data_IF_966894268851
#
_entry.id   IF_966894268851
#
_cell.length_a   1.000
_cell.length_b   1.000
_cell.length_c   1.000
_cell.angle_alpha   90.00
_cell.angle_beta   90.00
_cell.angle_gamma   90.00
#
_symmetry.space_group_name_H-M   'P 1'
#
loop_
_entity.id
_entity.type
_entity.pdbx_description
1 polymer ?
#
# COMPACT_ATOMS: atom_id res chain seq x y z
N UNK A 1 6.49 -5.71 5.48
CA UNK A 1 5.04 -6.56 5.41
C UNK A 1 4.17 -5.90 4.66
N UNK A 2 3.78 -7.68 4.20
CA UNK A 2 2.55 -7.76 3.50
C UNK A 2 1.24 -6.74 3.83
N UNK A 3 0.45 -6.26 3.33
CA UNK A 3 -0.83 -5.57 4.06
C UNK A 3 -1.64 -6.82 4.61
N UNK A 4 -1.83 -7.19 5.49
CA UNK A 4 -3.05 -7.83 6.11
C UNK A 4 -4.57 -7.40 4.91
N UNK A 5 -4.88 -7.98 4.19
CA UNK A 5 -5.97 -7.37 3.53
C UNK A 5 -6.78 -9.04 3.82
N UNK A 6 -6.33 -9.88 4.26
CA UNK A 6 -7.48 -11.31 4.43
C UNK A 6 -7.23 -12.33 5.72
N UNK A 7 -7.76 -12.01 6.37
CA UNK A 7 -7.50 -12.14 8.13
C UNK A 7 -7.99 -14.03 8.02
N UNK A 8 -7.28 -14.33 8.83
CA UNK A 8 -7.03 -15.82 8.82
C UNK A 8 -7.95 -16.34 10.10
N UNK A 9 -9.07 -16.86 9.99
CA UNK A 9 -10.53 -17.28 11.07
C UNK A 9 -10.05 -18.80 11.85
N UNK A 10 -10.85 -18.80 12.77
CA UNK A 10 -10.58 -19.95 13.56
C UNK A 10 -10.62 -21.45 13.18
N UNK A 11 -11.25 -21.57 11.60
CA UNK A 11 -11.20 -22.66 10.99
C UNK A 11 -10.63 -22.96 9.92
N UNK A 12 -9.46 -21.60 10.33
CA UNK A 12 -8.24 -22.16 9.42
C UNK A 12 -8.14 -21.34 8.11
N UNK A 13 -9.31 -21.15 7.67
CA UNK A 13 -9.25 -20.43 6.27
C UNK A 13 -9.00 -18.70 6.44
N UNK A 14 -9.17 -18.52 4.78
CA UNK A 14 -8.72 -17.02 5.03
C UNK A 14 -9.83 -16.25 4.11
N UNK A 15 -10.10 -15.05 4.41
CA UNK A 15 -11.42 -14.42 4.17
C UNK A 15 -11.11 -12.92 3.86
N UNK A 16 -11.97 -12.86 3.08
CA UNK A 16 -11.96 -11.13 2.76
C UNK A 16 -13.34 -11.10 3.34
N UNK A 17 -13.66 -9.88 4.03
CA UNK A 17 -14.66 -9.01 4.57
C UNK A 17 -14.72 -8.06 5.02
N UNK A 18 -15.91 -7.22 4.45
CA UNK A 18 -15.96 -5.70 4.44
C UNK A 18 -17.27 -5.84 4.63
N UNK A 19 -17.77 -4.13 5.16
CA UNK A 19 -18.65 -4.03 5.15
C UNK A 19 -19.85 -3.22 3.88
N UNK A 20 -20.95 -3.07 4.11
CA UNK A 20 -22.05 -2.11 3.15
C UNK A 20 -22.75 -1.98 3.44
N UNK A 21 -23.16 -0.72 2.94
CA UNK A 21 -23.78 0.54 3.71
C UNK A 21 -24.59 1.31 2.87
N UNK A 22 -25.80 1.74 3.24
CA UNK A 22 -26.57 2.55 2.41
C UNK A 22 -27.35 1.38 1.55
N UNK A 23 -28.77 2.24 0.95
CA UNK A 23 -29.79 1.60 0.19
C UNK A 23 -29.21 0.86 -1.33
N UNK A 24 -27.55 1.39 -1.55
CA UNK A 24 -26.86 0.97 -2.79
C UNK A 24 -25.67 0.08 -2.19
N UNK A 25 -25.32 -0.50 -1.37
CA UNK A 25 -24.54 -1.44 -1.03
C UNK A 25 -23.04 -1.08 -1.20
N UNK A 26 -23.28 0.36 -0.80
CA UNK A 26 -21.43 0.86 -0.65
C UNK A 26 -20.53 0.40 0.06
N UNK A 27 -19.51 -0.32 -0.40
CA UNK A 27 -18.44 -1.12 0.03
C UNK A 27 -17.52 0.59 0.79
N UNK A 28 -17.17 -0.44 2.34
CA UNK A 28 -16.53 0.49 3.27
C UNK A 28 -15.08 -0.84 2.78
N UNK A 29 -14.19 0.05 2.22
CA UNK A 29 -12.72 -0.32 2.28
C UNK A 29 -12.13 -0.87 3.51
N UNK A 30 -11.57 -1.85 3.40
CA UNK A 30 -10.54 -2.56 4.80
C UNK A 30 -9.54 -1.79 4.64
N UNK A 31 -8.69 -1.20 3.75
CA UNK A 31 -7.45 -0.30 3.91
C UNK A 31 -7.65 0.32 2.74
N UNK A 32 -6.90 1.02 2.39
CA UNK A 32 -6.78 2.26 1.93
C UNK A 32 -5.32 2.04 1.25
N UNK A 33 -4.80 2.17 -0.19
CA UNK A 33 -3.05 2.76 -0.38
C UNK A 33 -3.19 3.66 -0.80
N UNK A 34 -1.10 4.29 -1.26
CA UNK A 34 -0.98 5.26 -1.69
C UNK A 34 0.47 4.72 -2.45
N UNK A 35 0.90 5.25 -3.68
CA UNK A 35 1.88 4.81 -4.14
C UNK A 35 2.31 6.52 -4.98
N UNK A 36 3.92 6.48 -3.95
CA UNK A 36 3.78 8.36 -5.16
C UNK A 36 5.24 7.91 -5.90
N UNK A 37 5.51 8.55 -6.59
CA UNK A 37 6.86 8.52 -7.34
C UNK A 37 6.93 10.32 -7.14
N UNK A 38 8.17 10.85 -6.31
CA UNK A 38 8.46 12.05 -6.45
C UNK A 38 9.69 12.16 -7.10
N UNK A 39 10.38 13.50 -8.00
CA UNK A 39 11.57 13.56 -8.90
C UNK A 39 11.63 14.96 -7.69
N UNK A 40 12.84 14.74 -7.47
CA UNK A 40 14.13 15.12 -6.56
C UNK A 40 14.97 16.53 -7.65
N UNK A 41 15.43 17.32 -6.77
CA UNK A 41 16.24 18.86 -7.20
C UNK A 41 17.04 18.01 -8.36
N UNK A 42 17.44 17.02 -8.06
CA UNK A 42 18.99 16.25 -9.03
C UNK A 42 18.08 15.54 -10.03
N UNK A 43 16.96 15.17 -10.51
CA UNK A 43 16.26 14.83 -11.15
C UNK A 43 15.72 13.34 -10.83
N UNK A 44 16.58 12.97 -9.33
CA UNK A 44 16.36 11.40 -8.79
C UNK A 44 15.10 11.15 -9.40
N UNK A 45 14.30 9.42 -8.88
CA UNK A 45 12.79 9.65 -8.93
C UNK A 45 13.40 8.88 -7.75
N UNK A 46 12.22 8.83 -6.74
CA UNK A 46 12.20 8.54 -4.96
C UNK A 46 10.52 7.61 -5.11
N UNK A 47 10.54 6.86 -4.83
CA UNK A 47 9.15 6.12 -4.51
C UNK A 47 8.66 5.93 -2.91
N UNK A 48 7.32 6.49 -3.00
CA UNK A 48 6.99 5.60 -1.77
C UNK A 48 5.62 4.84 -1.56
N UNK A 49 5.63 4.10 -0.87
CA UNK A 49 4.12 3.01 -0.82
C UNK A 49 3.69 2.90 0.68
N UNK A 50 2.41 3.20 0.62
CA UNK A 50 1.51 3.12 1.87
C UNK A 50 0.78 2.39 2.12
N UNK A 51 0.33 1.19 2.99
CA UNK A 51 -1.19 0.43 3.34
C UNK A 51 -1.56 0.91 4.78
N UNK A 52 -2.67 1.86 4.51
CA UNK A 52 -3.51 2.10 5.93
C UNK A 52 -4.56 1.45 6.04
N UNK A 53 -5.03 0.94 7.26
CA UNK A 53 -6.33 0.11 7.43
C UNK A 53 -7.46 1.40 7.58
N UNK A 54 -8.76 1.40 7.33
CA UNK A 54 -9.69 2.06 7.24
C UNK A 54 -10.16 1.98 9.02
N UNK A 55 -9.09 2.39 9.75
CA UNK A 55 -10.12 2.09 11.69
C UNK A 55 -8.94 3.56 11.75
N UNK A 56 -9.51 3.74 13.29
CA UNK A 56 -8.96 4.58 14.37
C UNK A 56 -7.37 4.73 14.23
N UNK A 57 -6.41 5.51 14.20
CA UNK A 57 -4.95 5.31 14.28
C UNK A 57 -4.72 6.69 14.69
N UNK A 58 -3.67 6.03 16.25
CA UNK A 58 -3.16 7.64 16.86
C UNK A 58 -2.65 8.18 16.19
N UNK A 59 -3.03 9.68 16.28
CA UNK A 59 -1.93 11.06 15.87
C UNK A 59 -0.43 10.63 15.93
N UNK A 60 -0.05 10.28 17.21
CA UNK A 60 1.66 9.68 17.23
C UNK A 60 2.30 8.57 16.39
N UNK A 61 1.13 8.12 15.86
CA UNK A 61 1.92 6.56 14.76
C UNK A 61 2.47 6.69 13.80
N UNK A 62 3.82 7.34 13.51
CA UNK A 62 4.56 7.11 12.67
C UNK A 62 4.19 6.96 11.23
N UNK A 63 4.04 7.53 9.90
CA UNK A 63 3.49 7.55 8.96
C UNK A 63 4.34 6.86 8.58
N UNK A 64 5.48 6.26 8.41
CA UNK A 64 6.73 4.95 8.36
C UNK A 64 6.08 3.92 8.34
N UNK A 65 5.54 3.49 9.80
CA UNK A 65 4.72 2.49 10.30
C UNK A 65 3.66 1.49 8.90
N UNK A 66 3.37 2.48 8.15
CA UNK A 66 2.63 2.12 7.02
C UNK A 66 3.40 1.61 5.73
N UNK A 67 4.41 1.87 5.71
CA UNK A 67 5.31 1.69 4.37
C UNK A 67 5.10 0.05 4.21
N UNK A 68 4.63 -0.28 3.13
CA UNK A 68 4.96 -1.34 2.28
C UNK A 68 6.14 -1.45 1.24
N UNK A 69 6.46 -2.56 0.73
CA UNK A 69 6.95 -2.83 -0.94
C UNK A 69 5.75 -2.65 -1.66
N UNK A 70 6.12 -1.68 -2.56
CA UNK A 70 5.00 -1.58 -3.75
C UNK A 70 4.80 -2.55 -4.44
N UNK A 71 5.04 -3.71 -4.49
CA UNK A 71 4.74 -5.40 -5.38
C UNK A 71 3.31 -5.78 -4.09
N UNK A 72 3.82 -5.23 -3.27
CA UNK A 72 2.32 -5.87 -2.06
C UNK A 72 1.15 -5.54 -2.69
N UNK A 73 1.59 -3.83 -2.73
CA UNK A 73 0.36 -3.48 -2.82
C UNK A 73 -0.25 -3.41 -4.78
N UNK A 74 0.71 -3.89 -5.33
CA UNK A 74 0.15 -4.39 -6.89
C UNK A 74 -0.52 -5.77 -6.72
N UNK A 75 0.35 -6.91 -6.39
CA UNK A 75 -0.32 -8.21 -6.17
C UNK A 75 -2.11 -7.84 -5.45
N UNK A 76 -1.94 -6.80 -4.44
CA UNK A 76 -3.34 -7.13 -3.93
C UNK A 76 -4.50 -6.15 -4.42
N UNK A 77 -4.03 -5.40 -4.76
CA UNK A 77 -4.99 -4.14 -5.87
C UNK A 77 -5.65 -4.85 -7.21
N UNK A 78 -4.47 -5.96 -7.50
CA UNK A 78 -4.73 -6.65 -9.23
C UNK A 78 -3.90 -5.48 -10.08
N UNK A 79 -3.21 -4.57 -9.87
CA UNK A 79 -2.77 -3.62 -10.17
C UNK A 79 -1.77 -3.13 -10.58
N UNK A 80 -1.21 -2.40 -11.42
CA UNK A 80 0.38 -2.54 -11.61
C UNK A 80 0.37 -1.16 -11.41
N UNK A 81 1.24 -0.18 -10.84
CA UNK A 81 1.35 1.25 -10.71
C UNK A 81 2.82 1.75 -11.36
N UNK A 82 2.89 2.86 -11.65
CA UNK A 82 3.97 2.96 -12.64
C UNK A 82 4.86 2.58 -13.72
N UNK A 83 3.94 1.22 -14.37
CA UNK A 83 4.31 0.25 -14.94
C UNK A 83 5.42 0.58 -16.60
N UNK A 84 5.29 2.46 -17.16
CA UNK A 84 6.15 2.79 -17.67
C UNK A 84 7.36 3.44 -17.18
N UNK A 85 7.94 3.43 -15.81
CA UNK A 85 9.09 3.62 -15.40
C UNK A 85 9.84 2.16 -14.64
N UNK A 86 10.99 2.09 -15.65
CA UNK A 86 11.52 0.97 -15.11
C UNK A 86 11.99 1.44 -13.27
N UNK A 87 11.90 0.37 -12.87
CA UNK A 87 12.24 0.32 -11.38
C UNK A 87 13.94 0.75 -10.70
N UNK A 88 14.33 0.14 -11.87
CA UNK A 88 15.97 0.63 -12.08
C UNK A 88 16.02 2.07 -12.31
N UNK A 89 15.08 3.31 -12.47
CA UNK A 89 15.43 4.12 -12.55
C UNK A 89 15.13 4.66 -10.88
N UNK A 90 14.46 3.93 -10.56
CA UNK A 90 14.03 3.74 -8.94
C UNK A 90 15.12 4.20 -8.06
N UNK A 91 15.61 5.50 -7.36
CA UNK A 91 16.84 5.09 -6.79
C UNK A 91 16.50 5.14 -5.30
N UNK A 92 15.41 5.74 -5.04
CA UNK A 92 15.26 4.63 -3.56
C UNK A 92 13.38 4.27 -3.19
N UNK A 93 13.46 3.59 -2.60
CA UNK A 93 11.87 3.03 -2.38
C UNK A 93 11.30 3.15 -1.00
N UNK A 94 11.02 3.66 -0.38
CA UNK A 94 10.14 4.00 0.95
C UNK A 94 11.58 4.03 2.09
N UNK A 95 12.20 5.21 1.50
CA UNK A 95 13.56 5.83 2.14
C UNK A 95 15.03 4.95 1.98
N UNK A 96 15.14 3.20 1.02
CA UNK A 96 15.47 2.49 1.38
C UNK A 96 16.19 2.98 -0.29
N UNK A 97 17.81 2.83 -0.28
CA UNK A 97 18.65 2.99 -1.59
C UNK A 97 18.08 1.59 -2.18
N UNK A 98 17.77 1.42 -3.36
CA UNK A 98 17.74 0.78 -4.84
C UNK A 98 19.22 0.30 -4.72
N UNK A 99 19.67 -1.02 -4.79
CA UNK A 99 21.37 -1.36 -5.40
C UNK A 99 21.01 -1.75 -6.72
N UNK A 100 21.64 -0.32 -7.32
CA UNK A 100 22.15 -0.63 -8.95
C UNK A 100 22.26 -1.84 -9.54
#
# INVERSE_FOLDING_TARGET
>A
RSPDLRRKEADGKTYVKYQVIGASNVAVPTHFFKVVVGETDRKELEMEAYVMPNQVIQDKTPLTVFQVPPESIERAAGLLFFDRISRDKIKKINGREMKS
#
